data_IF_870131092129
#
_entry.id   IF_870131092129
#
_cell.length_a   1.000
_cell.length_b   1.000
_cell.length_c   1.000
_cell.angle_alpha   90.00
_cell.angle_beta   90.00
_cell.angle_gamma   90.00
#
_symmetry.space_group_name_H-M   'P 1'
#
loop_
_entity.id
_entity.type
_entity.pdbx_description
1 polymer ?
#
# COMPACT_ATOMS: atom_id res chain seq x y z
N UNK A 1 44.97 1.05 -3.62
CA UNK A 1 44.15 0.84 -2.41
C UNK A 1 42.62 1.80 -3.01
N UNK A 2 42.37 1.44 -4.59
CA UNK A 2 41.11 2.13 -5.20
C UNK A 2 39.97 0.89 -5.83
N UNK A 3 40.49 -0.21 -6.21
CA UNK A 3 39.01 -1.36 -6.86
C UNK A 3 38.07 -1.20 -5.85
N UNK A 4 38.16 -1.26 -4.40
CA UNK A 4 37.75 -1.86 -3.86
C UNK A 4 36.11 -1.07 -3.27
N UNK A 5 36.34 0.67 -3.78
CA UNK A 5 34.98 1.22 -3.29
C UNK A 5 34.21 0.93 -4.56
N UNK A 6 34.47 0.74 -5.88
CA UNK A 6 33.70 0.88 -7.01
C UNK A 6 33.01 -0.50 -7.08
N UNK A 7 33.58 -1.54 -6.19
CA UNK A 7 32.78 -3.19 -6.71
C UNK A 7 31.81 -2.83 -5.77
N UNK A 8 32.23 -2.32 -4.52
CA UNK A 8 30.81 -1.90 -3.23
C UNK A 8 30.04 -0.96 -3.80
N UNK A 9 29.84 -0.32 -4.58
CA UNK A 9 28.89 0.80 -5.04
C UNK A 9 27.36 0.05 -6.10
N UNK A 10 28.68 -0.72 -6.94
CA UNK A 10 28.49 -1.46 -8.09
C UNK A 10 27.60 -3.13 -7.53
N UNK A 11 27.81 -3.53 -6.81
CA UNK A 11 26.83 -4.85 -6.03
C UNK A 11 25.88 -4.37 -5.11
N UNK A 12 25.78 -2.64 -4.87
CA UNK A 12 24.77 -2.24 -3.96
C UNK A 12 23.58 -1.74 -5.16
N UNK A 13 23.95 -0.87 -6.05
CA UNK A 13 23.37 -0.89 -7.40
C UNK A 13 22.24 -1.79 -8.21
N UNK A 14 23.27 -3.03 -7.84
CA UNK A 14 22.63 -4.37 -8.49
C UNK A 14 21.92 -5.78 -7.88
N UNK A 15 21.88 -5.29 -6.39
CA UNK A 15 20.97 -5.95 -5.90
C UNK A 15 19.75 -5.06 -5.77
N UNK A 16 19.86 -3.99 -5.72
CA UNK A 16 18.63 -3.10 -5.96
C UNK A 16 17.70 -3.53 -7.07
N UNK A 17 17.86 -4.18 -8.09
CA UNK A 17 17.90 -4.42 -9.62
C UNK A 17 16.97 -5.64 -9.80
N UNK A 18 17.72 -6.65 -8.97
CA UNK A 18 17.53 -8.44 -8.91
C UNK A 18 15.96 -8.19 -8.24
N UNK A 19 15.29 -7.72 -7.99
CA UNK A 19 13.87 -7.99 -7.32
C UNK A 19 13.05 -7.19 -7.79
N UNK A 20 13.45 -6.40 -9.09
CA UNK A 20 12.32 -5.37 -9.37
C UNK A 20 11.37 -4.71 -8.52
N UNK A 21 11.96 -4.23 -6.83
CA UNK A 21 11.08 -3.20 -6.32
C UNK A 21 11.65 -2.36 -6.27
N UNK A 22 11.34 -1.32 -7.09
CA UNK A 22 11.23 0.18 -6.78
C UNK A 22 10.66 1.02 -5.59
N UNK A 23 11.28 1.19 -4.64
CA UNK A 23 11.22 1.26 -3.01
C UNK A 23 11.10 2.94 -3.22
N UNK A 24 10.32 3.87 -2.50
CA UNK A 24 10.53 5.62 -2.22
C UNK A 24 9.54 5.53 -1.18
N UNK A 25 10.40 5.88 0.00
CA UNK A 25 9.65 6.30 1.39
C UNK A 25 9.60 5.07 1.79
N UNK A 26 8.76 5.58 3.45
CA UNK A 26 8.64 4.55 4.41
C UNK A 26 7.24 4.24 5.29
N UNK A 27 6.30 3.17 4.46
CA UNK A 27 5.38 2.82 5.00
C UNK A 27 4.96 2.39 6.66
N UNK A 28 4.03 2.37 7.19
CA UNK A 28 3.99 1.97 8.95
C UNK A 28 4.73 0.54 8.93
N UNK A 29 5.90 0.38 9.72
CA UNK A 29 6.48 -1.03 10.00
C UNK A 29 5.14 -2.10 10.14
N UNK A 30 4.08 -1.81 10.90
CA UNK A 30 2.77 -2.52 11.28
C UNK A 30 1.91 -2.37 10.39
N UNK A 31 1.83 -1.89 9.48
CA UNK A 31 1.26 -1.54 7.92
C UNK A 31 1.16 -2.66 7.40
N UNK A 32 -0.24 -2.25 6.19
CA UNK A 32 -1.04 -3.12 5.39
C UNK A 32 0.49 -3.54 4.11
N UNK A 33 0.77 -2.89 3.41
CA UNK A 33 1.92 -2.82 2.67
C UNK A 33 3.23 -3.68 3.64
N UNK A 34 3.62 -3.49 4.54
CA UNK A 34 4.39 -4.27 5.21
C UNK A 34 4.38 -5.27 5.53
N UNK A 35 2.87 -5.76 5.97
CA UNK A 35 2.50 -6.93 5.78
C UNK A 35 1.98 -8.29 4.51
N UNK A 36 1.83 -7.11 3.44
CA UNK A 36 1.70 -7.31 2.59
C UNK A 36 2.78 -8.12 1.67
N UNK A 37 4.51 -7.24 1.55
CA UNK A 37 5.40 -7.28 1.55
C UNK A 37 6.18 -8.37 2.38
N UNK A 38 5.51 -8.91 3.27
CA UNK A 38 6.35 -10.00 4.77
C UNK A 38 5.69 -11.50 4.26
N UNK A 39 4.30 -11.13 3.49
CA UNK A 39 3.76 -12.95 3.36
C UNK A 39 4.07 -12.88 2.03
N UNK A 40 4.34 -12.04 0.87
CA UNK A 40 4.69 -12.05 -0.22
C UNK A 40 5.72 -11.78 -1.00
N UNK A 41 6.76 -12.11 -0.54
CA UNK A 41 8.38 -11.81 -0.65
C UNK A 41 8.73 -11.58 -1.91
N UNK A 42 8.17 -12.63 -2.66
CA UNK A 42 8.49 -13.34 -3.96
C UNK A 42 7.69 -12.34 -5.17
N UNK A 43 6.91 -11.71 -4.83
CA UNK A 43 5.49 -11.10 -5.37
C UNK A 43 6.65 -10.04 -6.17
N UNK A 44 6.66 -9.36 -7.51
CA UNK A 44 6.60 -8.26 -7.96
C UNK A 44 5.90 -7.49 -7.27
N UNK A 45 6.42 -6.12 -6.77
CA UNK A 45 6.03 -5.16 -6.10
C UNK A 45 6.86 -4.39 -6.52
N UNK A 46 5.98 -2.83 -6.81
CA UNK A 46 6.81 -1.49 -6.88
C UNK A 46 5.78 -0.71 -5.77
N UNK A 47 6.59 0.16 -4.81
CA UNK A 47 5.90 1.17 -3.66
C UNK A 47 6.69 2.27 -4.02
N UNK A 48 5.40 3.80 -3.90
CA UNK A 48 5.82 4.37 -3.73
C UNK A 48 5.04 5.79 -2.77
N UNK A 49 6.06 6.28 -2.54
CA UNK A 49 5.51 7.41 -0.89
C UNK A 49 5.46 8.59 -1.87
N UNK A 50 4.30 9.32 -1.38
CA UNK A 50 3.72 10.53 -1.76
C UNK A 50 3.36 11.04 -0.41
N UNK A 51 3.38 11.98 0.08
CA UNK A 51 2.19 12.42 1.21
C UNK A 51 0.71 13.10 0.66
N UNK A 52 -0.11 12.06 1.35
CA UNK A 52 -0.06 11.88 2.69
C UNK A 52 0.22 10.29 2.84
N UNK A 53 0.49 9.37 1.81
CA UNK A 53 0.10 7.86 1.82
C UNK A 53 1.79 7.39 1.00
N UNK A 54 1.57 6.14 1.06
CA UNK A 54 2.13 4.79 0.61
C UNK A 54 1.69 4.28 -0.27
N UNK A 55 1.64 3.83 -1.20
CA UNK A 55 1.03 2.95 -2.67
C UNK A 55 1.96 2.10 -2.83
N UNK A 56 1.75 0.44 -2.45
CA UNK A 56 2.18 -0.67 -3.04
C UNK A 56 1.28 -1.24 -4.31
N UNK A 57 2.15 -1.18 -5.70
CA UNK A 57 1.39 -1.71 -6.43
C UNK A 57 2.19 -3.42 -6.18
N UNK A 58 0.87 -4.17 -6.98
CA UNK A 58 1.06 -6.14 -6.77
C UNK A 58 0.25 -6.69 -7.73
N UNK A 59 0.72 -7.86 -7.52
CA UNK A 59 -0.57 -8.78 -7.99
C UNK A 59 -2.12 -9.34 -7.37
N UNK A 60 -3.21 -9.08 -8.58
CA UNK A 60 -4.32 -9.19 -7.76
C UNK A 60 -5.06 -10.27 -6.92
N UNK A 61 -4.05 -11.26 -6.74
CA UNK A 61 -4.61 -12.41 -6.21
C UNK A 61 -3.78 -12.25 -4.34
N UNK A 62 -3.55 -10.76 -3.79
CA UNK A 62 -3.40 -10.69 -2.78
C UNK A 62 -4.43 -10.04 -2.20
N UNK A 63 -5.86 -10.03 -2.22
CA UNK A 63 -6.84 -9.64 -2.10
C UNK A 63 -7.53 -10.18 -1.23
N UNK A 64 -7.17 -11.65 -0.73
CA UNK A 64 -7.94 -12.77 -0.30
C UNK A 64 -7.16 -12.24 1.41
N UNK A 65 -6.06 -11.93 1.14
CA UNK A 65 -5.12 -11.56 2.31
C UNK A 65 -5.70 -10.15 2.86
N UNK A 66 -6.02 -8.94 1.99
CA UNK A 66 -6.81 -8.16 2.29
C UNK A 66 -8.01 -8.20 3.66
N UNK A 67 -8.50 -8.99 3.25
CA UNK A 67 -9.71 -9.25 4.16
C UNK A 67 -9.23 -9.94 5.20
N UNK A 68 -8.72 -10.74 5.11
CA UNK A 68 -8.23 -11.18 6.49
C UNK A 68 -7.36 -10.67 7.35
N UNK A 69 -6.74 -9.61 6.54
CA UNK A 69 -6.19 -8.67 7.52
C UNK A 69 -6.87 -7.64 8.30
N UNK A 70 -8.26 -6.88 7.37
CA UNK A 70 -9.16 -6.41 7.91
C UNK A 70 -9.98 -6.98 9.24
N UNK A 71 -10.20 -8.48 8.74
CA UNK A 71 -10.78 -8.99 10.15
C UNK A 71 -9.95 -9.19 11.27
N UNK A 72 -8.21 -9.13 11.07
CA UNK A 72 -7.34 -9.57 12.42
C UNK A 72 -7.34 -7.78 13.18
N UNK A 73 -7.60 -6.83 12.09
CA UNK A 73 -7.74 -5.92 12.67
C UNK A 73 -8.71 -5.31 13.55
N UNK A 74 -9.94 -6.05 13.45
CA UNK A 74 -11.43 -6.11 13.91
C UNK A 74 -11.85 -4.57 12.58
N UNK A 75 -11.33 -4.60 11.73
CA UNK A 75 -12.14 -3.76 11.03
C UNK A 75 -12.93 -4.33 9.75
N UNK A 76 -13.75 -3.56 9.02
CA UNK A 76 -14.34 -3.97 8.18
C UNK A 76 -13.62 -3.61 6.31
N UNK A 77 -13.81 -4.66 5.52
CA UNK A 77 -13.36 -4.88 4.59
C UNK A 77 -14.48 -4.00 3.29
N UNK A 78 -14.59 -3.15 2.64
CA UNK A 78 -15.90 -3.30 1.82
C UNK A 78 -15.15 -3.02 0.50
N UNK A 79 -16.18 -3.22 -0.74
CA UNK A 79 -15.59 -3.25 -2.07
C UNK A 79 -16.62 -2.89 -2.88
N UNK A 80 -17.42 -0.92 -2.64
CA UNK A 80 -18.30 -0.94 -2.96
C UNK A 80 -18.47 -0.31 -4.85
N UNK A 81 -17.39 -0.59 -5.03
CA UNK A 81 -17.29 -0.04 -6.46
C UNK A 81 -16.17 -1.12 -7.12
N UNK A 82 -16.75 -0.84 -8.54
CA UNK A 82 -16.15 -2.01 -9.00
C UNK A 82 -14.60 -2.16 -9.28
N UNK A 83 -13.62 -0.97 -9.01
CA UNK A 83 -12.22 -1.03 -9.02
C UNK A 83 -11.67 -0.55 -7.48
N UNK A 84 -12.79 -0.54 -6.64
CA UNK A 84 -11.62 0.37 -5.52
C UNK A 84 -12.92 -0.26 -4.43
N UNK A 85 -12.14 0.06 -3.05
CA UNK A 85 -12.58 -0.38 -2.00
C UNK A 85 -11.62 -0.13 -0.84
N UNK A 86 -11.78 -0.45 0.50
CA UNK A 86 -11.23 0.26 1.27
C UNK A 86 -11.29 -1.11 3.01
N UNK A 87 -10.55 -0.66 3.86
CA UNK A 87 -10.81 -1.28 5.09
C UNK A 87 -10.95 -0.08 5.81
N UNK A 88 -11.76 -0.01 6.86
CA UNK A 88 -12.01 1.08 7.23
C UNK A 88 -12.95 0.31 9.11
N UNK A 89 -12.06 1.20 10.08
CA UNK A 89 -12.40 0.61 11.22
C UNK A 89 -14.50 0.90 11.49
N UNK A 90 -15.00 0.71 12.70
CA UNK A 90 -16.17 0.86 13.46
C UNK A 90 -16.24 2.61 13.47
N UNK A 91 -15.64 3.41 14.14
CA UNK A 91 -15.23 5.09 14.36
C UNK A 91 -14.73 5.39 12.69
N UNK A 92 -14.69 5.23 11.88
CA UNK A 92 -15.33 5.51 10.53
C UNK A 92 -13.10 5.94 9.98
N UNK A 93 -12.74 5.30 10.59
CA UNK A 93 -10.95 5.26 9.91
C UNK A 93 -10.04 4.38 9.02
N UNK A 94 -10.25 4.92 7.98
CA UNK A 94 -9.33 4.04 7.03
C UNK A 94 -7.94 3.44 7.23
N UNK A 95 -8.02 2.34 7.43
CA UNK A 95 -6.87 1.52 7.56
C UNK A 95 -6.05 1.56 6.22
N UNK A 96 -6.72 1.24 5.19
CA UNK A 96 -6.45 1.46 3.63
C UNK A 96 -7.35 1.13 2.59
N UNK A 97 -6.34 1.99 1.44
CA UNK A 97 -7.61 1.70 0.32
C UNK A 97 -7.34 0.89 -0.37
N UNK A 98 -7.88 0.38 -1.32
CA UNK A 98 -7.26 -0.68 -2.49
C UNK A 98 -8.04 -0.20 -3.94
N UNK A 99 -7.06 -0.64 -4.90
CA UNK A 99 -7.83 -0.11 -6.19
C UNK A 99 -6.99 -1.43 -7.71
N UNK A 100 -7.55 -0.97 -8.57
CA UNK A 100 -7.25 -2.06 -9.86
C UNK A 100 -6.15 -0.89 -10.23
N UNK A 101 -4.81 -1.54 -10.68
CA UNK A 101 -4.14 -0.48 -11.05
C UNK A 101 -4.19 -0.92 -12.61
N UNK A 102 -3.68 0.48 -13.36
CA UNK A 102 -2.95 0.42 -14.63
C UNK A 102 -2.97 -0.69 -15.28
N UNK A 103 -1.90 -1.54 -14.98
CA UNK A 103 -1.59 -3.10 -15.07
C UNK A 103 -2.14 -4.06 -15.17
N UNK A 104 -3.00 -4.12 -14.68
CA UNK A 104 -4.46 -4.95 -14.13
C UNK A 104 -3.77 -5.57 -13.04
N UNK A 105 -2.84 -4.86 -12.30
CA UNK A 105 -2.22 -5.40 -10.75
C UNK A 105 -3.53 -4.58 -10.03
N UNK A 106 -3.05 -4.70 -8.50
CA UNK A 106 -3.56 -4.33 -7.47
C UNK A 106 -2.99 -3.35 -6.87
N UNK A 107 -3.64 -1.94 -6.60
CA UNK A 107 -2.58 -1.00 -5.67
C UNK A 107 -3.21 -0.87 -4.02
N UNK A 108 -2.52 -1.06 -3.38
CA UNK A 108 -3.02 -0.42 -2.10
C UNK A 108 -2.40 1.00 -1.45
N UNK A 109 -3.13 1.82 -1.03
CA UNK A 109 -2.78 3.04 -0.32
C UNK A 109 -3.37 2.80 1.29
N UNK A 110 -2.07 2.92 1.68
CA UNK A 110 -2.43 3.22 3.33
C UNK A 110 -1.63 4.82 3.44
N UNK A 111 -2.01 5.47 5.05
CA UNK A 111 -1.79 6.07 5.58
C UNK A 111 0.42 6.17 5.56
N UNK A 112 1.00 7.02 5.02
CA UNK A 112 2.86 7.16 5.42
C UNK A 112 2.71 7.25 6.63
N UNK A 113 4.18 7.03 7.32
CA UNK A 113 4.85 6.58 8.73
C UNK A 113 4.28 8.28 9.29
N UNK A 114 4.84 9.78 8.09
CA UNK A 114 4.89 10.72 9.23
C UNK A 114 3.52 11.79 8.58
N UNK A 115 2.67 11.31 8.29
CA UNK A 115 1.22 11.59 7.88
C UNK A 115 0.30 11.84 9.18
N UNK A 116 -0.48 12.98 9.61
CA UNK A 116 -1.08 13.33 10.66
C UNK A 116 -2.79 12.12 10.16
N UNK A 117 -3.29 11.57 11.22
CA UNK A 117 -4.58 10.90 10.77
C UNK A 117 -5.42 11.84 10.30
N UNK A 118 -5.50 13.21 10.32
CA UNK A 118 -6.65 14.05 9.73
C UNK A 118 -5.97 14.20 8.30
N UNK A 119 -4.99 14.07 8.10
CA UNK A 119 -4.88 14.68 6.61
C UNK A 119 -4.78 13.18 5.65
N UNK A 120 -4.46 12.39 6.19
CA UNK A 120 -4.89 11.13 5.57
C UNK A 120 -6.86 11.14 5.39
N UNK A 121 -7.34 11.26 6.39
CA UNK A 121 -8.62 11.08 6.74
C UNK A 121 -9.34 12.22 5.68
N UNK A 122 -8.95 13.66 5.42
CA UNK A 122 -8.87 14.40 4.73
C UNK A 122 -8.86 13.35 2.98
N UNK A 123 -7.87 13.38 2.61
CA UNK A 123 -7.00 12.88 1.76
C UNK A 123 -8.28 11.88 1.27
N UNK A 124 -8.74 10.97 1.64
CA UNK A 124 -9.31 9.66 1.58
C UNK A 124 -10.73 10.43 1.19
N UNK A 125 -11.11 11.64 1.88
CA UNK A 125 -12.54 12.09 1.58
C UNK A 125 -12.62 12.64 -0.04
N UNK A 126 -11.34 13.53 -0.13
CA UNK A 126 -11.12 14.13 -1.45
C UNK A 126 -11.52 13.24 -2.39
N UNK A 127 -9.87 12.28 -2.46
CA UNK A 127 -9.92 11.44 -3.60
C UNK A 127 -11.03 10.32 -3.98
N UNK A 128 -11.63 9.47 -2.75
CA UNK A 128 -12.09 8.75 -2.63
C UNK A 128 -13.26 8.84 -1.90
N UNK A 129 -14.28 9.98 -2.11
CA UNK A 129 -15.36 10.68 -2.13
C UNK A 129 -16.19 9.48 -1.84
N UNK A 130 -16.92 8.77 -2.92
CA UNK A 130 -17.34 8.00 -3.73
C UNK A 130 -17.36 6.83 -2.58
N UNK A 131 -16.22 6.16 -1.74
CA UNK A 131 -16.24 5.81 -0.48
C UNK A 131 -17.24 5.95 0.66
N UNK A 132 -16.46 6.92 0.93
CA UNK A 132 -17.16 8.10 2.12
C UNK A 132 -18.56 8.21 2.08
N UNK A 133 -19.23 8.57 0.52
CA UNK A 133 -20.37 8.94 0.55
C UNK A 133 -21.89 8.26 0.00
N UNK A 134 -20.92 7.61 -1.04
CA UNK A 134 -21.38 6.81 -2.05
C UNK A 134 -22.30 5.18 -1.55
N UNK A 135 -22.47 5.55 -0.33
CA UNK A 135 -23.45 3.91 0.29
C UNK A 135 -24.82 5.40 0.52
N UNK A 136 -26.13 5.53 -0.64
CA UNK A 136 -27.13 5.14 -0.58
C UNK A 136 -27.26 4.37 -1.12
N UNK A 137 -27.95 3.27 -0.24
CA UNK A 137 -29.23 2.07 -1.08
C UNK A 137 -30.45 2.42 -0.57
#
# INVERSE_FOLDING_TARGET
>A
MKPLLTTFFVSVLLVGCANGRLRIGTPPVNGIISAVENTYPEKPSSMVSSWPYATLHTEGDVFQYLEKYCQNKKAILENPLPAAGWCITPEMYPLFIFYSDATGGLAIREKSTDTEDKDWINYTKEEFGALWYGVSL
#
